data_IF_808409880278
#
_entry.id   IF_808409880278
#
_cell.length_a   1.000
_cell.length_b   1.000
_cell.length_c   1.000
_cell.angle_alpha   90.00
_cell.angle_beta   90.00
_cell.angle_gamma   90.00
#
_symmetry.space_group_name_H-M   'P 1'
#
loop_
_entity.id
_entity.type
_entity.pdbx_description
1 polymer ?
#
# COMPACT_ATOMS: atom_id res chain seq x y z
N UNK A 1 -31.16 -2.28 -5.57
CA UNK A 1 -30.79 -3.68 -4.89
C UNK A 1 -29.43 -2.86 -3.88
N UNK A 2 -28.86 -3.49 -2.80
CA UNK A 2 -27.38 -2.32 -2.04
C UNK A 2 -26.32 -2.85 -3.33
N UNK A 3 -25.86 -1.74 -2.97
CA UNK A 3 -24.32 -1.99 -4.30
C UNK A 3 -23.64 -2.78 -3.82
N UNK A 4 -22.60 -3.29 -4.59
CA UNK A 4 -21.38 -4.76 -4.22
C UNK A 4 -20.51 -4.26 -3.08
N UNK A 5 -20.56 -2.95 -2.78
CA UNK A 5 -19.61 -2.36 -2.13
C UNK A 5 -20.34 -2.76 -0.85
N UNK A 6 -21.54 -2.77 -0.50
CA UNK A 6 -22.10 -3.32 0.91
C UNK A 6 -22.27 -4.84 1.01
N UNK A 7 -22.01 -5.35 0.32
CA UNK A 7 -21.92 -6.97 0.73
C UNK A 7 -21.02 -7.20 1.54
N UNK A 8 -21.59 -8.47 2.59
CA UNK A 8 -20.77 -8.23 3.69
C UNK A 8 -19.30 -9.05 3.53
N UNK A 9 -19.11 -9.70 2.42
CA UNK A 9 -17.99 -10.24 2.01
C UNK A 9 -16.67 -9.07 1.92
N UNK A 10 -17.35 -7.82 0.95
CA UNK A 10 -16.34 -7.09 0.38
C UNK A 10 -15.92 -6.23 1.82
N UNK A 11 -17.28 -5.74 2.63
CA UNK A 11 -17.04 -4.83 3.66
C UNK A 11 -15.77 -5.65 4.81
N UNK A 12 -16.40 -7.18 4.86
CA UNK A 12 -14.88 -7.90 5.71
C UNK A 12 -13.56 -7.62 4.87
N UNK A 13 -13.63 -7.67 3.73
CA UNK A 13 -12.60 -7.43 3.10
C UNK A 13 -11.70 -6.22 3.34
N UNK A 14 -12.80 -4.86 3.47
CA UNK A 14 -12.40 -3.71 3.63
C UNK A 14 -11.71 -3.55 4.98
N UNK A 15 -12.21 -4.13 5.76
CA UNK A 15 -12.10 -3.91 7.22
C UNK A 15 -10.85 -4.66 7.86
N UNK A 16 -10.75 -5.71 7.38
CA UNK A 16 -9.28 -6.04 7.01
C UNK A 16 -7.65 -5.53 6.88
N UNK A 17 -8.29 -5.14 5.70
CA UNK A 17 -7.22 -4.12 4.65
C UNK A 17 -6.98 -2.97 6.23
N UNK A 18 -7.96 -2.00 6.10
CA UNK A 18 -8.08 -1.08 7.39
C UNK A 18 -7.31 -1.60 8.69
N UNK A 19 -7.39 -2.95 9.21
CA UNK A 19 -6.90 -3.14 10.20
C UNK A 19 -5.57 -3.19 10.09
N UNK A 20 -4.80 -4.13 8.46
CA UNK A 20 -3.52 -3.93 8.63
C UNK A 20 -2.83 -3.12 8.42
N UNK A 21 -3.59 -1.61 8.17
CA UNK A 21 -3.13 -0.27 8.38
C UNK A 21 -3.29 0.09 6.92
N UNK A 22 -3.64 -0.52 6.01
CA UNK A 22 -3.63 0.05 4.69
C UNK A 22 -4.98 1.20 4.74
N UNK A 23 -4.34 2.76 3.89
CA UNK A 23 -5.40 3.54 3.82
C UNK A 23 -6.51 3.32 2.69
N UNK A 24 -7.83 2.83 2.87
CA UNK A 24 -8.40 2.57 1.73
C UNK A 24 -9.67 3.40 1.32
N UNK A 25 -9.63 3.98 0.24
CA UNK A 25 -11.41 4.23 -0.30
C UNK A 25 -11.99 3.24 -1.59
N UNK A 26 -13.24 3.47 -0.81
CA UNK A 26 -14.11 2.92 -1.89
C UNK A 26 -14.97 3.28 -2.50
N UNK A 27 -15.43 3.35 -4.18
CA UNK A 27 -15.93 4.19 -4.70
C UNK A 27 -17.27 2.90 -5.90
N UNK A 28 -18.30 2.93 -5.40
CA UNK A 28 -19.64 2.28 -5.94
C UNK A 28 -20.03 3.38 -7.57
N UNK A 29 -19.49 2.23 -8.53
CA UNK A 29 -20.03 3.19 -9.40
C UNK A 29 -21.68 2.58 -10.04
N UNK A 30 -21.81 1.12 -10.05
CA UNK A 30 -23.00 0.83 -9.60
C UNK A 30 -23.60 -0.57 -9.16
N UNK A 31 -24.67 -1.11 -9.14
CA UNK A 31 -25.44 -2.00 -7.80
C UNK A 31 -24.03 -3.16 -8.04
N UNK A 32 -22.91 -3.52 -9.29
CA UNK A 32 -22.28 -4.97 -9.20
C UNK A 32 -21.24 -4.40 -9.45
N UNK A 33 -20.98 -3.37 -9.74
CA UNK A 33 -19.52 -2.77 -10.13
C UNK A 33 -18.91 -1.76 -8.76
N UNK A 34 -17.51 -1.64 -7.90
CA UNK A 34 -17.25 -1.37 -7.18
C UNK A 34 -15.89 -1.33 -7.33
N UNK A 35 -14.68 -0.23 -6.63
CA UNK A 35 -13.72 -0.19 -6.68
C UNK A 35 -12.81 0.49 -5.32
N UNK A 36 -11.94 -0.46 -5.00
CA UNK A 36 -11.02 -0.57 -3.37
C UNK A 36 -10.04 0.16 -4.13
N UNK A 37 -9.52 1.34 -3.93
CA UNK A 37 -8.15 2.22 -4.34
C UNK A 37 -7.37 2.30 -2.43
N UNK A 38 -6.58 1.63 -2.89
CA UNK A 38 -5.46 1.71 -1.51
C UNK A 38 -4.35 2.36 -2.13
N UNK A 39 -3.98 3.32 -1.22
CA UNK A 39 -2.77 4.19 -1.39
C UNK A 39 -1.31 3.59 -1.11
N UNK A 40 -0.60 3.42 -2.73
CA UNK A 40 0.77 3.13 -2.02
C UNK A 40 1.49 3.25 -1.31
N UNK A 41 1.00 4.37 -0.65
CA UNK A 41 2.28 5.55 0.95
C UNK A 41 1.86 4.21 2.01
N UNK A 42 0.51 4.10 1.68
CA UNK A 42 0.26 3.09 2.98
C UNK A 42 0.87 1.56 2.65
N UNK A 43 1.24 0.95 1.57
CA UNK A 43 1.77 -0.35 1.20
C UNK A 43 3.16 -0.13 1.78
N UNK A 44 3.65 0.96 1.11
CA UNK A 44 5.25 1.32 1.67
C UNK A 44 5.53 1.06 3.21
N UNK A 45 4.76 2.07 3.81
CA UNK A 45 4.71 1.90 5.08
C UNK A 45 4.27 0.47 5.89
N UNK A 46 4.07 -0.16 5.31
CA UNK A 46 3.53 -1.89 5.50
C UNK A 46 4.69 -2.61 5.67
N UNK A 47 5.56 -2.43 4.29
CA UNK A 47 6.33 -3.53 3.73
C UNK A 47 7.71 -2.85 4.76
N UNK A 48 7.84 -1.76 5.00
CA UNK A 48 9.00 -1.14 5.85
C UNK A 48 8.78 -1.09 6.96
N UNK A 49 8.07 -1.44 7.96
CA UNK A 49 7.30 -1.59 9.01
C UNK A 49 8.11 -3.43 9.32
N UNK A 50 7.95 -4.13 8.28
CA UNK A 50 8.24 -5.51 8.44
C UNK A 50 9.87 -5.58 8.20
N UNK A 51 10.85 -4.97 7.82
CA UNK A 51 12.01 -4.79 7.35
C UNK A 51 12.78 -4.71 8.57
N UNK A 52 14.18 -5.39 9.30
CA UNK A 52 14.24 -5.39 10.79
C UNK A 52 15.37 -4.74 10.32
N UNK A 53 15.86 -4.00 9.41
CA UNK A 53 17.27 -3.59 9.39
C UNK A 53 17.34 -2.24 9.26
N UNK A 54 18.16 -1.41 10.67
CA UNK A 54 18.02 -0.07 10.86
C UNK A 54 18.08 1.06 10.18
N UNK A 55 18.82 1.23 9.19
CA UNK A 55 18.62 1.94 8.24
C UNK A 55 17.80 1.38 6.84
N UNK A 56 16.89 1.94 6.19
CA UNK A 56 16.52 1.79 5.56
C UNK A 56 15.56 3.19 5.24
N UNK A 57 14.69 3.05 3.51
CA UNK A 57 14.45 4.17 3.08
C UNK A 57 13.33 3.08 1.88
N UNK A 58 11.85 3.47 2.26
CA UNK A 58 10.83 2.73 0.93
C UNK A 58 10.38 3.93 0.25
N UNK A 59 10.32 3.81 -1.05
CA UNK A 59 10.33 4.69 -2.55
C UNK A 59 9.68 4.30 -3.72
N UNK A 60 8.91 4.71 -4.21
CA UNK A 60 8.01 4.79 -5.84
C UNK A 60 9.37 5.18 -6.51
N UNK A 61 9.67 4.32 -7.52
CA UNK A 61 10.44 4.41 -8.74
C UNK A 61 9.72 3.94 -10.20
N UNK A 62 9.63 4.89 -11.23
CA UNK A 62 9.52 4.30 -12.49
C UNK A 62 11.05 3.34 -13.11
N UNK A 63 10.61 2.42 -13.96
CA UNK A 63 11.94 1.53 -14.42
C UNK A 63 13.05 2.76 -14.78
N UNK A 64 12.96 4.20 -14.83
CA UNK A 64 13.68 5.11 -15.75
C UNK A 64 14.52 5.45 -14.30
N UNK A 65 14.30 5.71 -13.14
CA UNK A 65 14.73 6.04 -12.17
C UNK A 65 13.71 7.66 -11.31
N UNK A 66 12.47 7.70 -12.48
CA UNK A 66 11.62 8.81 -11.87
C UNK A 66 10.71 8.44 -11.28
N UNK A 67 10.35 9.48 -10.73
CA UNK A 67 9.00 8.62 -9.36
C UNK A 67 7.54 9.06 -10.29
N UNK A 68 7.31 7.98 -10.96
CA UNK A 68 6.38 7.37 -11.56
C UNK A 68 5.91 6.10 -11.93
N UNK A 69 4.88 5.34 -12.49
CA UNK A 69 4.12 3.84 -11.96
C UNK A 69 5.55 2.82 -12.53
N UNK A 70 6.23 2.54 -11.23
CA UNK A 70 7.27 1.63 -10.82
C UNK A 70 6.97 1.07 -9.50
N UNK A 71 8.58 0.44 -9.55
CA UNK A 71 8.97 -0.35 -8.16
C UNK A 71 8.52 0.04 -6.71
N UNK A 72 8.18 -0.32 -5.94
CA UNK A 72 8.23 -0.01 -4.42
C UNK A 72 10.17 -0.27 -4.60
N UNK A 73 10.78 0.39 -4.25
CA UNK A 73 11.97 0.20 -3.77
C UNK A 73 12.57 0.84 -2.36
N UNK A 74 12.71 -0.67 -1.74
CA UNK A 74 13.77 -0.46 -0.02
C UNK A 74 15.00 -0.17 -1.00
N UNK A 75 15.43 0.69 -0.37
CA UNK A 75 16.99 1.07 0.20
C UNK A 75 17.06 1.00 1.18
N UNK A 76 18.47 -0.30 1.62
CA UNK A 76 19.41 -0.59 3.15
C UNK A 76 20.39 -0.20 2.69
N UNK A 77 21.46 0.08 3.75
CA UNK A 77 22.46 0.65 3.84
C UNK A 77 23.62 0.05 4.79
N UNK A 78 24.68 0.25 5.15
CA UNK A 78 25.48 0.02 6.26
C UNK A 78 25.95 1.37 6.76
N UNK A 79 25.54 1.68 8.09
CA UNK A 79 26.60 2.73 8.53
C UNK A 79 27.89 2.99 8.61
N UNK A 80 28.61 3.70 8.08
CA UNK A 80 30.14 3.54 7.97
C UNK A 80 31.34 3.95 9.10
N UNK A 81 31.17 2.83 9.90
CA UNK A 81 32.07 2.98 10.81
C UNK A 81 33.33 3.07 10.85
N UNK A 82 33.61 4.23 10.83
CA UNK A 82 35.44 4.65 10.67
C UNK A 82 35.92 3.60 12.22
N UNK A 83 36.58 2.62 12.04
CA UNK A 83 37.75 1.99 12.55
C UNK A 83 39.11 2.79 12.44
#
# INVERSE_FOLDING_TARGET
MTSVTLDKRVEKAIARLRAMGFKVNVYAEDEDTGYIFITLESIAKFIERRIGYPHKRLYVVDTSGKEVDGYLVVKVWREWTRR
#
